data_IF_414741398362
#
_entry.id   IF_414741398362
#
_cell.length_a   1.000
_cell.length_b   1.000
_cell.length_c   1.000
_cell.angle_alpha   90.00
_cell.angle_beta   90.00
_cell.angle_gamma   90.00
#
_symmetry.space_group_name_H-M   'P 1'
#
loop_
_entity.id
_entity.type
_entity.pdbx_description
1 polymer ?
#
# COMPACT_ATOMS: atom_id res chain seq x y z
N UNK A 1 -17.08 -24.70 -26.59
CA UNK A 1 -16.65 -24.04 -25.27
C UNK A 1 -17.01 -24.80 -24.43
N UNK A 2 -15.46 -25.43 -23.81
CA UNK A 2 -15.23 -26.21 -22.72
C UNK A 2 -16.00 -25.36 -21.31
N UNK A 3 -16.85 -25.77 -20.37
CA UNK A 3 -16.83 -24.91 -19.22
C UNK A 3 -15.75 -24.31 -18.46
N UNK A 4 -15.96 -23.17 -18.28
CA UNK A 4 -14.38 -22.24 -17.97
C UNK A 4 -14.41 -22.96 -16.50
N UNK A 5 -13.72 -23.35 -16.03
CA UNK A 5 -13.24 -24.06 -14.51
C UNK A 5 -13.00 -22.75 -13.89
N UNK A 6 -12.83 -22.91 -12.27
CA UNK A 6 -13.27 -22.07 -10.94
C UNK A 6 -11.62 -21.13 -11.29
N UNK A 7 -10.70 -21.62 -11.73
CA UNK A 7 -9.16 -21.30 -11.90
C UNK A 7 -9.57 -20.14 -13.30
N UNK A 8 -9.56 -20.73 -13.99
CA UNK A 8 -9.81 -19.40 -15.08
C UNK A 8 -11.00 -18.66 -15.36
N UNK A 9 -12.28 -18.39 -14.54
CA UNK A 9 -12.52 -17.65 -13.81
C UNK A 9 -12.08 -16.64 -12.72
N UNK A 10 -11.38 -17.22 -11.60
CA UNK A 10 -10.36 -16.23 -10.81
C UNK A 10 -9.77 -15.21 -11.68
N UNK A 11 -8.83 -15.94 -12.93
CA UNK A 11 -8.15 -15.28 -13.41
C UNK A 11 -8.22 -14.26 -14.43
N UNK A 12 -9.78 -14.56 -14.79
CA UNK A 12 -10.39 -14.02 -15.88
C UNK A 12 -10.77 -12.79 -14.46
N UNK A 13 -11.45 -12.51 -13.54
CA UNK A 13 -11.78 -11.74 -12.36
C UNK A 13 -10.71 -10.69 -12.16
N UNK A 14 -9.91 -11.39 -11.28
CA UNK A 14 -8.33 -10.37 -11.44
C UNK A 14 -7.95 -9.70 -12.20
N UNK A 15 -8.02 -10.17 -13.61
CA UNK A 15 -7.39 -9.74 -14.63
C UNK A 15 -8.69 -8.19 -15.16
N UNK A 16 -10.01 -8.85 -14.90
CA UNK A 16 -10.95 -7.44 -15.68
C UNK A 16 -10.83 -6.35 -14.52
N UNK A 17 -10.49 -6.71 -13.34
CA UNK A 17 -9.99 -5.63 -12.04
C UNK A 17 -8.54 -5.08 -12.47
N UNK A 18 -7.98 -5.30 -12.56
CA UNK A 18 -6.39 -5.02 -13.03
C UNK A 18 -6.47 -3.86 -14.56
N UNK A 19 -7.33 -4.48 -15.26
CA UNK A 19 -8.07 -4.00 -16.52
C UNK A 19 -8.71 -2.16 -16.02
N UNK A 20 -9.56 -2.13 -14.57
CA UNK A 20 -10.37 -1.22 -14.58
C UNK A 20 -9.61 -0.78 -13.40
N UNK A 21 -8.68 -0.84 -13.06
CA UNK A 21 -8.03 -0.11 -12.14
C UNK A 21 -6.91 0.57 -13.05
N UNK A 22 -6.30 0.25 -14.29
CA UNK A 22 -5.47 0.89 -14.93
C UNK A 22 -6.28 1.91 -15.70
N UNK A 23 -7.16 1.72 -16.26
CA UNK A 23 -8.04 2.50 -17.44
C UNK A 23 -9.07 3.33 -16.32
N UNK A 24 -9.39 3.33 -15.14
CA UNK A 24 -9.87 3.95 -14.14
C UNK A 24 -9.69 4.88 -13.20
N UNK A 25 -8.33 4.63 -12.60
CA UNK A 25 -7.33 4.89 -11.82
C UNK A 25 -5.92 5.71 -12.43
N UNK A 26 -6.19 5.84 -13.71
CA UNK A 26 -4.81 6.32 -14.22
C UNK A 26 -4.65 7.37 -13.28
N UNK A 27 -5.46 9.10 -13.66
CA UNK A 27 -5.28 10.26 -12.79
C UNK A 27 -4.69 10.49 -11.69
N UNK A 28 -5.60 9.48 -10.55
CA UNK A 28 -4.63 9.30 -9.14
C UNK A 28 -3.42 8.65 -8.85
N UNK A 29 -3.39 7.65 -9.73
CA UNK A 29 -1.90 6.92 -10.26
C UNK A 29 -0.96 7.95 -10.34
N UNK A 30 -0.94 8.42 -10.99
CA UNK A 30 0.12 9.89 -11.44
C UNK A 30 0.46 10.55 -10.71
N UNK A 31 -1.22 11.04 -10.02
CA UNK A 31 -0.84 12.20 -8.87
C UNK A 31 -0.02 11.42 -7.50
N UNK A 32 -0.28 10.25 -7.26
CA UNK A 32 0.29 9.91 -6.35
C UNK A 32 1.87 9.24 -6.74
N UNK A 33 2.08 8.82 -8.04
CA UNK A 33 3.47 8.36 -8.69
C UNK A 33 4.56 10.37 -8.61
N UNK A 34 3.68 11.40 -8.70
CA UNK A 34 4.23 12.67 -8.62
C UNK A 34 4.29 13.04 -7.48
N UNK A 35 3.53 12.98 -6.42
CA UNK A 35 3.86 13.02 -4.67
C UNK A 35 5.24 12.80 -4.21
N UNK A 36 5.39 11.17 -4.77
CA UNK A 36 6.27 10.11 -4.94
C UNK A 36 7.63 10.67 -5.18
N UNK A 37 7.55 11.12 -6.44
CA UNK A 37 8.59 11.98 -6.88
C UNK A 37 9.02 13.24 -6.28
N UNK A 38 8.27 14.28 -5.62
CA UNK A 38 8.37 15.22 -4.85
C UNK A 38 8.48 14.99 -3.62
N UNK A 39 8.40 14.35 -3.30
CA UNK A 39 8.89 13.74 -1.76
C UNK A 39 10.02 13.46 -2.02
N UNK A 40 10.57 12.47 -2.63
CA UNK A 40 12.33 12.07 -3.36
C UNK A 40 12.88 13.36 -3.53
N UNK A 41 12.68 14.18 -4.14
CA UNK A 41 13.05 15.61 -4.94
C UNK A 41 13.26 16.43 -3.48
N UNK A 42 12.62 16.48 -2.54
CA UNK A 42 12.93 17.39 -2.03
C UNK A 42 13.15 17.23 -0.43
N UNK A 43 13.92 15.48 -0.56
CA UNK A 43 14.83 14.72 0.78
C UNK A 43 13.82 14.14 1.53
N UNK A 44 12.28 14.43 1.62
CA UNK A 44 11.69 13.36 2.39
C UNK A 44 11.72 12.01 2.49
N UNK A 45 10.95 11.26 3.53
CA UNK A 45 10.92 9.78 3.13
C UNK A 45 9.88 9.40 3.21
N UNK A 46 9.91 7.96 2.56
CA UNK A 46 8.81 7.47 1.91
C UNK A 46 8.50 5.89 2.80
N UNK A 47 7.25 5.82 3.29
CA UNK A 47 6.43 4.99 4.28
C UNK A 47 5.57 4.50 3.47
N UNK A 48 5.18 3.08 3.57
CA UNK A 48 4.04 2.08 3.02
C UNK A 48 3.71 1.58 5.07
N UNK A 49 2.06 1.03 5.01
CA UNK A 49 1.50 1.02 6.20
C UNK A 49 0.14 0.05 5.63
N UNK A 50 -0.11 -1.39 6.02
CA UNK A 50 -1.24 -1.95 5.73
C UNK A 50 -1.27 -2.85 7.64
N UNK A 51 -2.45 -3.07 7.39
CA UNK A 51 -2.84 -3.68 8.59
C UNK A 51 -3.20 -5.75 7.77
N UNK A 52 -2.79 -6.58 8.56
CA UNK A 52 -3.37 -7.89 7.93
C UNK A 52 -2.71 -8.08 6.78
N UNK A 53 -3.49 -8.55 5.87
CA UNK A 53 -3.33 -8.99 4.61
C UNK A 53 -3.14 -7.74 3.84
N UNK A 54 -3.32 -6.48 4.11
CA UNK A 54 -2.93 -5.13 3.57
C UNK A 54 -1.90 -4.79 3.98
N UNK A 55 -1.45 -5.58 4.81
CA UNK A 55 0.48 -5.61 4.94
C UNK A 55 1.51 -6.38 4.05
N UNK A 56 0.80 -6.90 2.95
CA UNK A 56 1.35 -7.43 1.93
C UNK A 56 1.77 -6.39 0.62
N UNK A 57 0.80 -5.86 0.02
CA UNK A 57 1.31 -5.01 -0.78
C UNK A 57 1.96 -3.59 -0.38
N UNK A 58 2.17 -3.60 1.39
CA UNK A 58 3.33 -2.32 1.62
C UNK A 58 4.59 -3.34 1.84
N UNK A 59 4.38 -4.27 1.86
CA UNK A 59 5.95 -4.82 1.73
C UNK A 59 6.07 -4.87 0.40
N UNK A 60 5.67 -5.15 -0.19
CA UNK A 60 5.59 -5.88 -2.06
C UNK A 60 6.67 -4.44 -2.34
N UNK A 61 6.01 -3.61 -2.19
CA UNK A 61 7.24 -2.19 -2.20
C UNK A 61 8.56 -2.10 -1.50
N UNK A 62 8.86 -2.61 -0.62
CA UNK A 62 10.01 -2.59 0.17
C UNK A 62 11.03 -3.53 0.06
N UNK A 63 12.52 -2.80 -0.08
CA UNK A 63 13.28 -3.49 -0.49
C UNK A 63 13.62 -4.66 -1.46
N UNK A 64 12.84 -4.44 -2.53
CA UNK A 64 12.62 -5.57 -3.51
C UNK A 64 13.73 -5.11 -5.07
N UNK A 65 14.21 -6.44 -5.73
CA UNK A 65 14.87 -5.97 -7.25
C UNK A 65 13.40 -5.00 -8.09
N UNK A 66 14.31 -4.12 -8.85
CA UNK A 66 13.26 -3.08 -9.49
C UNK A 66 12.56 -2.18 -8.49
N UNK A 67 12.99 -2.04 -6.93
CA UNK A 67 11.78 -1.40 -6.34
C UNK A 67 12.82 -0.25 -5.98
N UNK A 68 11.96 0.78 -5.65
CA UNK A 68 12.49 2.23 -5.22
C UNK A 68 13.05 1.96 -3.47
N UNK A 69 14.44 2.15 -3.51
CA UNK A 69 15.44 2.38 -2.31
C UNK A 69 14.61 2.86 -0.86
N UNK A 70 14.50 3.86 -1.46
CA UNK A 70 13.53 4.80 -0.42
C UNK A 70 12.25 4.55 -0.01
N UNK A 71 11.49 3.33 0.17
CA UNK A 71 10.64 3.14 0.41
C UNK A 71 10.84 2.17 1.85
N UNK A 72 10.14 2.58 2.75
CA UNK A 72 10.07 1.60 4.17
C UNK A 72 8.82 1.36 4.56
N UNK A 73 8.67 -0.03 5.36
CA UNK A 73 7.47 -0.09 5.86
C UNK A 73 7.44 0.28 7.29
N UNK A 74 6.22 1.13 7.41
CA UNK A 74 6.30 1.62 8.75
C UNK A 74 5.02 0.68 9.59
N UNK A 75 5.77 -0.11 10.13
CA UNK A 75 5.71 -1.29 11.13
C UNK A 75 4.61 -1.03 12.31
N UNK A 76 3.14 -1.24 12.23
CA UNK A 76 2.58 -1.74 13.47
C UNK A 76 2.78 -3.14 14.24
N UNK A 77 3.53 -3.12 15.38
CA UNK A 77 3.62 -4.20 15.86
C UNK A 77 2.67 -5.11 16.10
N UNK A 78 2.75 -6.63 15.38
CA UNK A 78 1.63 -7.60 15.48
C UNK A 78 0.27 -7.01 14.80
N UNK A 79 0.56 -6.19 13.69
CA UNK A 79 -0.83 -6.25 12.80
C UNK A 79 -0.12 -6.49 11.35
N UNK A 80 1.22 -6.23 10.96
CA UNK A 80 1.76 -6.30 9.85
C UNK A 80 2.56 -8.19 9.80
N UNK A 81 2.51 -8.59 8.37
CA UNK A 81 3.04 -10.04 8.52
C UNK A 81 1.87 -11.07 8.91
N UNK A 82 2.11 -12.27 7.97
CA UNK A 82 1.54 -13.42 8.23
C UNK A 82 2.05 -14.71 9.44
N UNK A 83 3.14 -13.69 9.72
CA UNK A 83 3.70 -14.58 11.06
C UNK A 83 3.81 -13.98 12.63
N UNK A 84 2.50 -13.02 12.41
CA UNK A 84 2.05 -12.83 13.93
C UNK A 84 1.26 -13.89 14.54
N UNK A 85 1.18 -14.43 15.63
CA UNK A 85 0.47 -15.43 16.34
C UNK A 85 -0.35 -15.04 17.38
N UNK A 86 -1.62 -15.55 17.79
CA UNK A 86 -2.46 -15.45 16.34
C UNK A 86 -2.75 -14.97 15.43
N UNK A 87 -3.19 -15.70 14.61
CA UNK A 87 -3.55 -15.02 13.36
C UNK A 87 -4.36 -13.42 13.25
N UNK A 88 -5.29 -13.71 14.26
CA UNK A 88 -6.67 -13.37 14.57
C UNK A 88 -5.99 -11.61 15.52
N UNK A 89 -4.93 -11.71 16.00
CA UNK A 89 -3.96 -10.62 16.61
C UNK A 89 -4.24 -9.71 16.14
N UNK A 90 -4.20 -9.09 14.58
CA UNK A 90 -3.85 -8.20 13.71
C UNK A 90 -5.45 -7.61 13.70
N UNK A 91 -6.42 -8.55 13.40
CA UNK A 91 -7.67 -7.95 13.26
C UNK A 91 -8.23 -7.35 14.70
N UNK A 92 -8.29 -7.99 16.04
CA UNK A 92 -7.97 -6.86 17.14
C UNK A 92 -7.52 -5.67 17.16
N UNK A 93 -6.22 -5.78 16.95
CA UNK A 93 -5.02 -4.26 17.49
C UNK A 93 -5.51 -3.25 16.21
N UNK A 94 -6.60 -3.62 14.62
CA UNK A 94 -7.15 -2.59 14.02
C UNK A 94 -8.14 -1.48 14.72
N UNK A 95 -8.51 -2.33 15.81
CA UNK A 95 -9.64 -1.46 16.61
C UNK A 95 -9.64 -1.11 17.59
N UNK A 96 -8.13 -0.89 17.90
CA UNK A 96 -7.26 -0.26 19.41
C UNK A 96 -7.06 1.57 18.90
N UNK A 97 -7.46 2.34 19.74
CA UNK A 97 -7.56 3.56 19.42
C UNK A 97 -6.43 3.62 20.13
N UNK A 98 -5.72 4.90 20.07
CA UNK A 98 -4.23 5.33 19.60
C UNK A 98 -3.11 4.50 19.69
N UNK A 99 -3.45 3.31 19.29
CA UNK A 99 -2.06 2.49 18.76
C UNK A 99 -1.55 3.06 17.49
N UNK A 100 -2.26 3.71 16.20
CA UNK A 100 -2.06 4.64 15.53
C UNK A 100 -1.14 5.81 15.89
N UNK A 101 -1.15 6.75 16.73
CA UNK A 101 -0.13 8.02 17.20
C UNK A 101 0.81 7.21 18.45
N UNK A 102 0.77 5.79 19.14
CA UNK A 102 2.16 5.44 19.52
C UNK A 102 2.72 5.01 18.42
N UNK A 103 2.54 5.02 17.64
CA UNK A 103 3.60 3.95 16.34
C UNK A 103 3.94 5.40 15.49
N UNK A 104 2.92 6.16 15.32
CA UNK A 104 3.62 7.37 14.26
C UNK A 104 4.69 8.34 15.77
N UNK A 105 4.23 8.51 16.70
CA UNK A 105 5.48 9.17 17.46
C UNK A 105 6.53 8.09 18.06
N UNK A 106 6.93 7.13 17.86
CA UNK A 106 7.60 6.29 18.08
C UNK A 106 8.35 5.79 16.42
N UNK A 107 8.36 6.77 15.20
CA UNK A 107 8.67 6.21 14.40
C UNK A 107 9.53 7.51 13.71
N UNK A 108 10.49 7.29 13.24
CA UNK A 108 10.94 8.79 12.62
C UNK A 108 10.31 9.59 11.65
N UNK A 109 9.04 9.21 11.14
CA UNK A 109 8.32 9.81 10.04
C UNK A 109 8.35 11.44 10.98
N UNK A 110 8.40 12.31 9.79
CA UNK A 110 8.12 13.92 10.46
C UNK A 110 7.86 14.66 9.02
N UNK A 111 7.09 15.66 8.84
CA UNK A 111 6.46 16.74 8.07
C UNK A 111 7.18 16.75 7.01
N UNK A 112 6.33 16.51 5.69
CA UNK A 112 7.19 16.80 4.68
C UNK A 112 7.59 15.41 3.60
N UNK A 113 7.35 14.09 5.06
CA UNK A 113 7.68 12.69 4.31
C UNK A 113 6.13 12.29 3.53
N UNK A 114 6.51 11.13 2.91
CA UNK A 114 4.93 10.85 2.46
C UNK A 114 4.76 9.81 2.96
N UNK A 115 3.33 9.29 3.40
CA UNK A 115 3.22 7.62 3.99
C UNK A 115 1.67 7.43 3.29
N UNK A 116 2.15 6.02 2.38
CA UNK A 116 1.12 5.12 1.55
C UNK A 116 0.18 4.58 2.65
N UNK A 117 -1.12 4.41 2.85
CA UNK A 117 -1.58 3.72 3.86
C UNK A 117 -2.59 2.78 2.76
N UNK A 118 -2.32 1.44 2.98
CA UNK A 118 -3.10 0.34 2.74
C UNK A 118 -4.52 -0.18 3.64
N UNK A 119 -5.42 -0.57 3.34
CA UNK A 119 -6.45 -1.01 3.82
C UNK A 119 -7.89 -1.18 3.01
N UNK A 120 -8.38 -2.58 2.70
CA UNK A 120 -9.24 -3.01 1.48
C UNK A 120 -10.58 -1.77 2.08
N UNK A 121 -10.99 -1.93 3.37
CA UNK A 121 -12.29 -1.70 3.92
C UNK A 121 -12.58 -0.45 4.50
N UNK A 122 -10.77 0.52 4.86
CA UNK A 122 -10.90 1.82 5.08
C UNK A 122 -11.72 1.89 6.56
N UNK A 123 -12.44 0.98 7.19
CA UNK A 123 -13.36 1.23 8.62
C UNK A 123 -13.18 1.43 9.82
N UNK A 124 -11.86 0.32 9.72
CA UNK A 124 -11.17 0.51 11.01
C UNK A 124 -10.60 1.51 11.59
N UNK A 125 -10.67 1.80 13.21
CA UNK A 125 -9.55 2.67 13.77
C UNK A 125 -8.25 3.56 13.60
N UNK A 126 -7.87 1.97 13.40
CA UNK A 126 -5.78 2.04 13.13
C UNK A 126 -5.90 2.51 11.85
N UNK A 127 -6.39 2.24 10.49
CA UNK A 127 -6.07 3.02 9.24
C UNK A 127 -6.76 4.26 9.35
N UNK A 128 -7.75 4.90 10.17
CA UNK A 128 -7.91 6.00 10.03
C UNK A 128 -7.23 7.38 10.96
N UNK A 129 -7.37 6.50 12.01
CA UNK A 129 -6.52 7.37 12.70
C UNK A 129 -4.78 7.63 12.54
N UNK A 130 -4.21 6.34 11.70
CA UNK A 130 -3.11 6.65 11.03
C UNK A 130 -2.96 7.59 9.81
N UNK A 131 -4.11 7.79 9.08
CA UNK A 131 -4.32 8.85 8.12
C UNK A 131 -4.44 10.13 8.87
N UNK A 132 -5.46 9.92 9.89
CA UNK A 132 -5.39 11.22 10.67
C UNK A 132 -4.21 12.12 11.13
N UNK A 133 -3.24 11.27 11.95
CA UNK A 133 -1.98 11.49 12.33
C UNK A 133 -1.00 11.55 12.00
N UNK A 134 -0.83 11.19 10.65
CA UNK A 134 0.54 11.58 9.71
C UNK A 134 -0.06 13.14 8.83
N UNK A 135 -1.30 12.87 8.47
CA UNK A 135 -1.27 14.34 7.96
C UNK A 135 -1.06 15.74 9.18
N UNK A 136 -1.77 15.34 10.18
CA UNK A 136 -1.24 16.12 11.61
C UNK A 136 -0.20 16.30 11.59
N UNK A 137 0.83 15.42 11.95
CA UNK A 137 2.27 15.31 11.59
C UNK A 137 3.05 15.92 10.25
N UNK A 138 2.26 16.59 9.45
CA UNK A 138 2.70 17.52 7.96
C UNK A 138 3.12 15.99 6.95
N UNK A 139 2.68 15.10 6.82
CA UNK A 139 3.07 13.76 5.92
C UNK A 139 1.91 14.48 4.40
N UNK A 140 2.48 13.91 3.67
CA UNK A 140 1.36 13.98 2.29
C UNK A 140 0.85 12.17 2.47
N UNK A 141 -0.32 12.09 2.75
CA UNK A 141 -0.76 11.12 2.69
C UNK A 141 -1.81 10.28 1.62
N UNK A 142 -1.44 8.88 1.03
CA UNK A 142 -2.22 8.41 0.34
C UNK A 142 -2.36 7.00 0.50
N UNK A 143 -3.63 6.98 0.60
CA UNK A 143 -4.94 5.77 0.76
C UNK A 143 -4.89 5.04 -0.19
N UNK A 144 -4.60 3.59 -0.02
CA UNK A 144 -5.18 2.75 -0.85
C UNK A 144 -6.17 1.71 -0.47
N UNK A 145 -7.20 1.81 -1.15
CA UNK A 145 -8.78 1.19 -0.44
C UNK A 145 -9.47 0.67 -1.38
N UNK A 146 -10.74 0.09 -1.01
CA UNK A 146 -11.81 0.24 -1.75
C UNK A 146 -12.82 0.79 -1.42
N UNK A 147 -13.17 1.70 -2.46
CA UNK A 147 -14.29 3.18 -2.19
C UNK A 147 -15.52 2.53 -2.57
N UNK A 148 -15.89 1.02 -2.73
CA UNK A 148 -17.38 0.57 -2.23
C UNK A 148 -17.85 0.45 -0.92
N UNK A 149 -16.70 -0.05 -0.07
CA UNK A 149 -16.83 -0.54 1.68
C UNK A 149 -17.06 1.06 2.03
N UNK A 150 -16.89 2.00 1.43
CA UNK A 150 -17.32 3.64 2.24
C UNK A 150 -19.20 4.10 2.00
N UNK A 151 -19.18 3.20 0.42
CA UNK A 151 -20.66 3.79 0.21
C UNK A 151 -21.89 2.31 0.65
N UNK A 152 -21.13 1.51 0.78
CA UNK A 152 -22.25 0.17 0.89
C UNK A 152 -21.61 -0.21 2.78
N UNK A 153 -20.88 -0.11 3.11
CA UNK A 153 -20.76 -0.38 5.06
C UNK A 153 -20.76 1.09 5.70
N UNK A 154 -20.58 0.66 7.31
CA UNK A 154 -20.46 1.73 8.40
C UNK A 154 -19.60 1.74 8.56
N UNK A 155 -18.36 3.18 8.76
CA UNK A 155 -17.77 3.20 9.64
C UNK A 155 -17.30 2.30 10.72
N UNK A 156 -16.26 1.90 11.73
CA UNK A 156 -16.02 1.48 12.70
C UNK A 156 -15.04 2.25 13.84
N UNK A 157 -15.23 3.38 13.40
CA UNK A 157 -14.41 4.28 14.35
C UNK A 157 -14.82 5.16 14.61
N UNK A 158 -14.54 6.41 16.11
CA UNK A 158 -15.15 7.10 16.78
C UNK A 158 -15.59 8.55 15.81
N UNK A 159 -14.84 8.76 14.61
CA UNK A 159 -15.07 10.01 14.13
C UNK A 159 -16.25 9.52 13.11
N UNK A 160 -16.67 8.23 12.48
CA UNK A 160 -18.17 7.97 11.74
C UNK A 160 -17.11 8.30 10.48
N UNK A 161 -15.70 8.49 9.86
CA UNK A 161 -15.40 8.67 8.54
C UNK A 161 -14.87 7.58 8.02
N UNK A 162 -14.15 6.93 6.73
CA UNK A 162 -13.24 6.19 6.41
C UNK A 162 -11.94 6.49 6.01
N UNK A 163 -11.17 5.43 5.97
CA UNK A 163 -9.51 5.64 5.30
C UNK A 163 -9.13 7.07 4.21
N UNK A 164 -10.23 6.96 3.64
CA UNK A 164 -10.52 7.68 1.99
C UNK A 164 -10.44 9.26 2.51
N UNK A 165 -11.40 9.48 3.72
CA UNK A 165 -11.72 10.76 4.05
C UNK A 165 -10.63 11.48 4.38
N UNK A 166 -9.55 10.81 5.10
CA UNK A 166 -8.43 11.72 5.68
C UNK A 166 -6.78 10.92 4.69
N UNK A 167 -7.09 10.96 3.65
CA UNK A 167 -5.84 10.87 2.29
C UNK A 167 -5.93 12.49 1.72
N UNK A 168 -4.91 12.81 1.01
CA UNK A 168 -4.68 13.84 0.31
C UNK A 168 -4.97 12.99 -1.00
N UNK A 169 -4.38 11.74 -1.17
CA UNK A 169 -4.83 11.70 -2.70
C UNK A 169 -5.59 9.87 -2.08
N UNK A 170 -6.49 9.40 -2.97
CA UNK A 170 -6.84 8.48 -2.67
C UNK A 170 -6.80 7.44 -4.00
N UNK A 171 -6.22 5.97 -4.01
CA UNK A 171 -5.94 4.98 -4.89
C UNK A 171 -7.38 4.09 -4.56
N UNK A 172 -8.37 3.94 -5.56
CA UNK A 172 -9.14 2.86 -5.57
C UNK A 172 -9.09 1.74 -6.51
N UNK A 173 -9.35 0.67 -5.72
CA UNK A 173 -8.70 -0.80 -5.87
C UNK A 173 -9.86 -1.71 -6.45
N UNK A 174 -11.09 -1.19 -6.89
CA UNK A 174 -12.21 -1.53 -7.14
C UNK A 174 -12.51 -2.68 -6.67
N UNK A 175 -12.09 -3.39 -6.13
CA UNK A 175 -12.90 -4.69 -4.88
C UNK A 175 -13.78 -4.29 -4.56
N UNK A 176 -14.85 -5.36 -4.85
CA UNK A 176 -16.33 -5.33 -4.28
C UNK A 176 -16.00 -5.46 -2.50
N UNK A 177 -17.22 -5.17 -2.12
CA UNK A 177 -17.35 -5.43 -0.52
C UNK A 177 -17.76 -7.20 -0.24
N UNK A 178 -16.51 -7.56 0.59
CA UNK A 178 -16.08 -8.76 0.65
C UNK A 178 -14.99 -9.51 0.27
N UNK A 179 -14.17 -9.23 -0.77
CA UNK A 179 -12.81 -9.54 -1.12
C UNK A 179 -12.91 -10.78 -1.90
N UNK A 180 -14.06 -11.25 -2.81
CA UNK A 180 -14.50 -12.86 -2.83
C UNK A 180 -15.19 -12.45 -4.56
N UNK A 181 -14.11 -12.53 -5.33
CA UNK A 181 -14.20 -12.87 -6.48
C UNK A 181 -15.53 -13.85 -7.15
N UNK A 182 -15.37 -15.30 -6.49
CA UNK A 182 -16.35 -16.55 -6.93
C UNK A 182 -17.68 -16.92 -6.18
N UNK A 183 -18.23 -17.40 -6.62
CA UNK A 183 -19.27 -18.04 -5.97
C UNK A 183 -19.94 -19.42 -6.57
N UNK A 184 -19.74 -20.31 -5.87
CA UNK A 184 -20.45 -21.92 -6.46
C UNK A 184 -21.47 -22.37 -5.73
N UNK A 185 -22.51 -23.61 -6.23
CA UNK A 185 -23.73 -23.72 -5.69
C UNK A 185 -23.12 -24.68 -4.89
N UNK A 186 -21.67 -25.47 -4.57
CA UNK A 186 -21.43 -26.56 -3.69
C UNK A 186 -20.52 -26.12 -2.60
N UNK A 187 -20.11 -24.82 -2.43
CA UNK A 187 -19.46 -23.96 -1.76
C UNK A 187 -20.41 -22.72 -0.68
N UNK A 188 -20.33 -22.60 0.00
CA UNK A 188 -21.40 -21.86 0.95
C UNK A 188 -20.91 -20.27 1.39
N UNK A 189 -19.94 -20.33 1.18
CA UNK A 189 -19.00 -18.91 1.06
C UNK A 189 -18.28 -18.91 -0.01
N UNK A 190 -18.72 -17.18 -0.49
CA UNK A 190 -17.90 -16.57 -1.75
C UNK A 190 -16.43 -16.34 -1.10
N UNK A 191 -15.63 -16.82 -2.15
CA UNK A 191 -14.21 -17.03 -2.15
C UNK A 191 -13.17 -16.50 -3.61
N UNK A 192 -12.15 -16.82 -3.40
CA UNK A 192 -11.23 -16.32 -4.03
C UNK A 192 -10.76 -14.89 -3.99
N UNK A 193 -10.18 -14.18 -3.07
CA UNK A 193 -9.80 -12.97 -2.46
C UNK A 193 -9.27 -12.44 -3.64
N UNK A 194 -9.08 -11.16 -4.40
CA UNK A 194 -8.10 -10.77 -5.24
C UNK A 194 -7.53 -9.21 -4.85
N UNK A 195 -8.14 -9.29 -3.50
CA UNK A 195 -7.38 -7.36 -3.22
C UNK A 195 -6.02 -7.34 -3.03
N UNK A 196 -5.22 -8.76 -2.89
CA UNK A 196 -3.96 -8.36 -3.09
C UNK A 196 -3.01 -7.93 -4.04
N UNK A 197 -3.71 -9.06 -4.72
CA UNK A 197 -2.63 -9.32 -6.40
C UNK A 197 -3.17 -7.82 -7.05
N UNK A 198 -4.61 -7.37 -6.89
CA UNK A 198 -4.76 -5.75 -7.44
C UNK A 198 -3.86 -5.00 -6.96
N UNK A 199 -3.79 -4.92 -5.72
CA UNK A 199 -3.61 -3.87 -4.59
C UNK A 199 -2.00 -3.65 -5.22
N UNK A 200 -1.21 -4.83 -5.10
CA UNK A 200 0.19 -4.82 -5.47
C UNK A 200 0.76 -4.34 -6.62
N UNK A 201 -0.25 -4.74 -7.75
CA UNK A 201 -0.36 -4.20 -9.17
C UNK A 201 -0.39 -2.97 -8.84
N UNK A 202 -1.26 -2.08 -8.69
CA UNK A 202 -1.29 -0.79 -8.11
C UNK A 202 -0.55 -0.08 -7.42
N UNK A 203 -0.10 -0.84 -6.35
CA UNK A 203 1.47 -0.03 -6.19
C UNK A 203 2.78 0.43 -6.56
N UNK A 204 3.19 -1.39 -7.41
CA UNK A 204 4.18 -1.34 -8.31
C UNK A 204 3.74 -0.23 -9.50
N UNK A 205 2.63 0.18 -9.87
CA UNK A 205 2.05 1.08 -11.10
C UNK A 205 2.39 2.87 -10.35
N UNK A 206 2.08 3.04 -8.88
CA UNK A 206 2.82 4.15 -8.45
C UNK A 206 4.18 4.53 -8.70
N UNK A 207 4.39 2.87 -8.03
CA UNK A 207 6.07 2.74 -8.44
C UNK A 207 6.51 3.31 -9.44
N UNK A 208 6.42 3.04 -10.49
CA UNK A 208 6.56 3.08 -11.75
C UNK A 208 6.38 4.62 -12.68
N UNK A 209 5.39 5.12 -11.94
CA UNK A 209 4.87 6.42 -12.26
C UNK A 209 5.53 7.15 -11.24
N UNK A 210 5.95 7.00 -10.39
CA UNK A 210 7.38 8.01 -9.49
C UNK A 210 8.36 7.56 -10.36
N UNK A 211 8.77 7.07 -10.83
CA UNK A 211 10.87 7.08 -11.10
C UNK A 211 10.49 7.54 -12.88
N UNK A 212 9.30 7.62 -13.24
CA UNK A 212 9.10 8.36 -14.94
C UNK A 212 8.97 9.83 -14.15
N UNK A 213 8.83 10.17 -13.06
CA UNK A 213 8.33 11.46 -12.78
C UNK A 213 9.54 11.96 -12.57
N UNK A 214 9.94 11.03 -12.03
CA UNK A 214 11.70 11.51 -11.47
C UNK A 214 13.05 11.68 -12.07
N UNK A 215 12.93 10.77 -13.55
CA UNK A 215 13.28 11.07 -15.01
C UNK A 215 13.08 12.07 -15.55
N UNK A 216 11.71 12.53 -15.58
CA UNK A 216 11.33 13.58 -16.46
C UNK A 216 11.92 15.16 -15.92
N UNK A 217 12.05 15.01 -14.43
CA UNK A 217 13.05 16.16 -13.57
C UNK A 217 14.28 15.95 -13.35
N UNK A 218 15.17 14.80 -14.45
CA UNK A 218 16.54 14.85 -14.51
C UNK A 218 17.00 14.32 -13.06
N UNK A 219 15.74 13.69 -12.00
CA UNK A 219 16.60 12.74 -10.91
C UNK A 219 16.53 11.35 -11.40
N UNK A 220 17.82 10.75 -11.07
CA UNK A 220 17.90 9.00 -11.25
C UNK A 220 17.20 9.16 -10.23
N UNK A 221 16.23 7.42 -10.70
CA UNK A 221 15.49 7.48 -9.76
C UNK A 221 16.29 6.12 -9.10
N UNK A 222 16.37 6.11 -7.72
CA UNK A 222 16.97 4.94 -6.39
C UNK A 222 16.76 3.72 -6.41
N UNK A 223 16.60 3.25 -7.41
CA UNK A 223 16.34 1.90 -7.55
C UNK A 223 17.20 0.55 -7.43
N UNK A 224 16.82 -0.44 -6.69
CA UNK A 224 17.63 -1.31 -6.75
C UNK A 224 17.76 -2.92 -7.85
N UNK A 225 18.53 -2.74 -7.80
CA UNK A 225 18.47 -4.16 -8.81
C UNK A 225 19.01 -5.46 -8.50
N UNK A 226 18.24 -6.63 -9.12
CA UNK A 226 18.58 -8.14 -8.75
C UNK A 226 20.04 -8.35 -8.30
N UNK A 227 20.01 -8.91 -7.20
CA UNK A 227 21.29 -9.50 -6.42
C UNK A 227 21.91 -10.28 -7.41
N UNK A 228 21.24 -11.10 -8.35
CA UNK A 228 21.83 -12.10 -9.27
C UNK A 228 21.89 -11.19 -10.72
N UNK A 229 22.39 -10.24 -10.94
CA UNK A 229 22.84 -9.62 -11.78
C UNK A 229 24.38 -9.23 -11.57
N UNK A 230 25.21 -9.27 -12.98
CA UNK A 230 26.73 -8.75 -12.87
C UNK A 230 26.24 -7.42 -11.95
N UNK A 231 27.63 -6.81 -11.18
CA UNK A 231 27.05 -5.55 -10.69
C UNK A 231 26.06 -5.44 -10.04
N UNK A 232 25.08 -5.89 -9.55
CA UNK A 232 23.56 -5.83 -8.41
C UNK A 232 24.21 -5.08 -7.44
N UNK A 233 25.19 -6.00 -7.15
CA UNK A 233 25.17 -5.77 -5.28
C UNK A 233 26.13 -4.25 -4.95
N UNK A 234 27.07 -3.94 -5.85
CA UNK A 234 28.06 -3.09 -5.99
C UNK A 234 27.09 -1.46 -6.47
N UNK A 235 25.82 -1.59 -7.41
CA UNK A 235 24.70 -0.71 -8.01
C UNK A 235 23.69 -0.33 -6.23
N UNK A 236 23.35 -1.59 -5.55
CA UNK A 236 22.64 -1.01 -4.73
C UNK A 236 23.49 -0.88 -3.33
N UNK A 237 24.78 -0.86 -3.21
CA UNK A 237 25.49 -0.50 -2.33
C UNK A 237 25.71 1.12 -2.53
N UNK A 238 25.92 1.35 -3.75
CA UNK A 238 26.29 2.67 -3.91
C UNK A 238 24.56 3.70 -3.92
N UNK A 239 23.64 3.30 -3.90
CA UNK A 239 22.40 3.48 -3.92
C UNK A 239 22.00 3.66 -2.30
N UNK A 240 21.92 2.60 -1.77
CA UNK A 240 21.73 2.57 -0.21
C UNK A 240 22.92 3.53 0.30
N UNK A 241 23.69 3.77 0.20
CA UNK A 241 24.87 4.41 0.94
C UNK A 241 24.75 6.06 0.11
N UNK A 242 24.11 6.27 -0.67
CA UNK A 242 23.37 7.62 -0.97
C UNK A 242 22.49 7.99 -0.58
N UNK A 243 21.89 7.18 0.30
CA UNK A 243 20.04 7.65 0.76
C UNK A 243 20.06 6.82 1.83
N UNK A 244 21.61 6.72 2.67
CA UNK A 244 21.06 5.74 4.14
C UNK A 244 20.59 6.33 5.52
N UNK A 245 20.45 7.83 4.70
CA UNK A 245 19.73 8.57 6.03
C UNK A 245 18.12 8.34 6.17
N UNK A 246 17.36 7.54 4.65
CA UNK A 246 16.61 7.61 4.54
C UNK A 246 15.77 6.34 4.18
N UNK A 247 16.44 4.93 4.84
CA UNK A 247 16.25 3.53 4.67
C UNK A 247 16.56 3.46 5.95
N UNK A 248 15.39 2.73 6.74
CA UNK A 248 15.21 2.10 7.80
C UNK A 248 15.02 0.63 7.76
N UNK A 249 15.37 -0.35 7.11
CA UNK A 249 15.29 -1.61 7.22
C UNK A 249 16.67 -2.28 7.16
N UNK A 250 17.73 -0.93 7.16
CA UNK A 250 18.76 -1.67 7.20
C UNK A 250 19.65 -1.65 8.82
N UNK A 251 18.69 -1.07 9.67
CA UNK A 251 19.27 -0.45 11.10
C UNK A 251 18.83 -1.49 11.96
#
# INVERSE_FOLDING_TARGET
MGDSTLADQFFDAAIGLLQRVRDEEAGPIAAAGAAVADTVASGGRLFAFGAGHSSLPAQDVVYRAGGLALMNLLPVPGAVGVDVSPATLGSALERVEGLAAAVLDSSPARAGDLLVIISLSGRNTLPVEMAAGARALGLKVVGVTSVAYAKETRSRNASGTFLKDHCDIVLDSKIAVGDAELVHEGVAAPFGPASTVVTCALMQAVMAAAAEELVRRGVEPPLLRSGNVDGGHEWNGRVMDRYADRIFYRR
#
